data_IF_913995488894
#
_entry.id   IF_913995488894
#
_cell.length_a   1.000
_cell.length_b   1.000
_cell.length_c   1.000
_cell.angle_alpha   90.00
_cell.angle_beta   90.00
_cell.angle_gamma   90.00
#
_symmetry.space_group_name_H-M   'P 1'
#
loop_
_entity.id
_entity.type
_entity.pdbx_description
1 polymer ?
#
# COMPACT_ATOMS: atom_id res chain seq x y z
N UNK A 1 8.12 -8.10 14.67
CA UNK A 1 7.89 -6.54 14.62
C UNK A 1 7.05 -6.63 13.72
N UNK A 2 5.88 -5.36 14.52
CA UNK A 2 4.74 -5.07 13.29
C UNK A 2 5.51 -3.84 12.25
N UNK A 3 5.32 -4.14 10.95
CA UNK A 3 5.07 -3.14 10.43
C UNK A 3 4.22 -2.28 9.79
N UNK A 4 4.48 -1.19 9.74
CA UNK A 4 3.08 0.00 8.82
C UNK A 4 3.13 0.44 7.67
N UNK A 5 2.42 0.31 6.75
CA UNK A 5 2.92 1.20 5.95
C UNK A 5 1.98 2.93 6.25
N UNK A 6 3.43 3.92 5.29
CA UNK A 6 2.98 5.33 5.74
C UNK A 6 2.70 5.67 4.39
N UNK A 7 1.59 6.58 3.96
CA UNK A 7 1.60 7.10 2.56
C UNK A 7 1.54 8.64 2.53
N UNK A 8 1.99 9.00 1.31
CA UNK A 8 1.64 10.67 1.65
C UNK A 8 1.64 11.21 2.73
N UNK A 9 3.14 11.27 3.30
CA UNK A 9 3.75 12.00 4.40
C UNK A 9 2.40 11.67 5.14
N UNK A 10 1.75 10.50 5.43
CA UNK A 10 1.14 9.88 6.55
C UNK A 10 -0.03 10.67 6.51
N UNK A 11 -0.66 11.01 5.74
CA UNK A 11 -2.08 11.02 5.33
C UNK A 11 -3.02 9.54 5.20
N UNK A 12 -2.32 8.39 4.86
CA UNK A 12 -2.87 7.11 5.29
C UNK A 12 -1.92 6.52 6.00
N UNK A 13 -2.05 5.31 6.89
CA UNK A 13 -1.25 4.74 7.59
C UNK A 13 -1.82 3.35 7.76
N UNK A 14 -1.47 2.06 7.76
CA UNK A 14 -1.81 1.13 7.76
C UNK A 14 -0.99 0.14 8.53
N UNK A 15 -1.54 -0.84 9.40
CA UNK A 15 -0.66 -2.10 10.12
C UNK A 15 -1.31 -3.59 9.47
N UNK A 16 -2.65 -3.08 8.25
CA UNK A 16 -3.11 -4.06 7.72
C UNK A 16 -3.11 -4.29 5.95
N UNK A 17 -3.12 -5.03 5.69
CA UNK A 17 -2.76 -5.65 3.99
C UNK A 17 -4.26 -5.17 3.79
N UNK A 18 -5.51 -5.55 4.40
CA UNK A 18 -6.63 -5.85 3.33
C UNK A 18 -6.96 -3.84 3.27
N UNK A 19 -6.50 -3.70 4.49
CA UNK A 19 -7.57 -2.22 5.02
C UNK A 19 -6.66 -1.45 3.96
N UNK A 20 -5.40 -1.69 3.61
CA UNK A 20 -4.53 -0.36 3.09
C UNK A 20 -4.81 -0.59 1.14
N UNK A 21 -5.15 -1.91 0.71
CA UNK A 21 -5.81 -2.54 -0.35
C UNK A 21 -7.22 -1.64 -0.65
N UNK A 22 -7.65 -1.59 0.44
CA UNK A 22 -9.44 -1.38 0.44
C UNK A 22 -9.54 0.42 -0.13
N UNK A 23 -8.74 1.04 0.73
CA UNK A 23 -8.47 2.28 0.66
C UNK A 23 -7.95 2.95 -0.07
N UNK A 24 -7.26 2.05 -1.07
CA UNK A 24 -6.23 3.05 -2.27
C UNK A 24 -7.29 2.47 -3.41
N UNK A 25 -8.05 1.46 -3.01
CA UNK A 25 -9.25 1.15 -4.83
C UNK A 25 -9.82 2.42 -4.62
N UNK A 26 -10.36 2.78 -3.24
CA UNK A 26 -11.27 3.76 -2.79
C UNK A 26 -11.03 5.22 -3.41
N UNK A 27 -9.70 5.57 -2.86
CA UNK A 27 -9.26 6.91 -3.03
C UNK A 27 -8.19 7.03 -4.32
N UNK A 28 -8.03 6.16 -4.76
CA UNK A 28 -6.97 6.41 -6.03
C UNK A 28 -7.37 5.62 -6.84
N UNK A 29 -8.41 4.71 -6.77
CA UNK A 29 -9.01 3.91 -8.20
C UNK A 29 -7.71 2.69 -8.82
N UNK A 30 -6.96 2.19 -7.85
CA UNK A 30 -6.04 1.12 -7.95
C UNK A 30 -7.05 -0.04 -9.07
N UNK A 31 -6.96 0.09 -9.91
CA UNK A 31 -7.40 -1.30 -10.84
C UNK A 31 -6.68 -1.98 -11.50
N UNK A 32 -6.75 -3.48 -12.02
CA UNK A 32 -6.50 -3.94 -13.81
C UNK A 32 -4.91 -5.05 -12.95
N UNK A 33 -4.75 -5.92 -13.97
CA UNK A 33 -3.44 -6.67 -14.36
C UNK A 33 -2.47 -6.64 -12.78
N UNK A 34 -1.63 -5.41 -13.21
CA UNK A 34 -0.68 -4.91 -11.87
C UNK A 34 -1.17 -4.61 -10.59
N UNK A 35 -2.09 -4.15 -10.14
CA UNK A 35 -2.70 -4.34 -9.26
C UNK A 35 -3.42 -5.31 -8.40
N UNK A 36 -4.21 -6.27 -9.34
CA UNK A 36 -4.64 -7.31 -9.05
C UNK A 36 -3.10 -8.51 -8.62
N UNK A 37 -2.02 -8.12 -9.12
CA UNK A 37 -0.89 -8.99 -8.65
C UNK A 37 -0.60 -8.77 -6.83
N UNK A 38 -0.71 -7.47 -6.57
CA UNK A 38 -0.29 -6.51 -5.35
C UNK A 38 -1.20 -7.55 -4.40
N UNK A 39 -2.40 -7.18 -5.23
CA UNK A 39 -3.69 -7.95 -4.03
C UNK A 39 -3.02 -8.99 -3.55
N UNK A 40 -3.36 -9.79 -4.52
CA UNK A 40 -2.56 -10.87 -4.07
C UNK A 40 -1.31 -11.66 -4.13
N UNK A 41 -0.57 -10.64 -3.90
CA UNK A 41 0.50 -11.17 -2.94
C UNK A 41 0.27 -10.80 -1.29
N UNK A 42 -0.69 -10.16 -0.57
CA UNK A 42 -1.37 -9.87 0.61
C UNK A 42 0.08 -9.72 1.58
N UNK A 43 0.88 -8.51 0.66
CA UNK A 43 2.22 -8.55 1.26
C UNK A 43 2.53 -6.22 1.12
N UNK A 44 2.84 -6.04 2.55
CA UNK A 44 2.92 -4.73 2.48
C UNK A 44 4.04 -4.17 2.03
N UNK A 45 5.39 -4.35 1.77
CA UNK A 45 6.68 -4.38 1.22
C UNK A 45 6.34 -4.47 -0.55
N UNK A 46 5.91 -5.16 -0.91
CA UNK A 46 5.29 -5.44 -2.27
C UNK A 46 3.77 -4.34 -2.87
N UNK A 47 3.06 -3.56 -1.92
CA UNK A 47 2.52 -3.23 -1.91
C UNK A 47 2.92 -1.55 -1.82
N UNK A 48 4.02 -1.33 -0.99
CA UNK A 48 5.28 0.01 -0.82
C UNK A 48 5.60 0.41 -2.28
N UNK A 49 6.20 -0.81 -2.42
CA UNK A 49 7.08 -1.02 -3.90
C UNK A 49 6.32 -0.33 -4.61
N UNK A 50 4.98 -1.01 -5.28
CA UNK A 50 3.97 -0.44 -6.03
C UNK A 50 3.78 0.80 -6.03
N UNK A 51 3.87 1.44 -4.93
CA UNK A 51 2.79 2.89 -4.84
C UNK A 51 4.34 3.99 -5.02
N UNK A 52 5.22 3.61 -4.86
CA UNK A 52 6.70 4.15 -4.99
C UNK A 52 6.95 4.27 -6.19
N UNK A 53 6.33 2.74 -7.71
CA UNK A 53 6.65 2.92 -8.75
C UNK A 53 5.84 3.68 -9.79
N UNK A 54 4.58 3.82 -8.70
CA UNK A 54 3.52 4.79 -9.29
C UNK A 54 3.63 6.15 -9.12
N UNK A 55 4.84 6.39 -8.18
CA UNK A 55 5.52 8.28 -8.09
C UNK A 55 4.49 8.44 -6.37
N UNK A 56 3.58 7.36 -5.95
CA UNK A 56 3.47 8.05 -4.69
C UNK A 56 3.92 7.51 -3.22
N UNK A 57 4.11 8.95 -2.72
CA UNK A 57 5.09 8.80 -1.45
C UNK A 57 4.59 7.76 -0.61
N UNK A 58 5.86 6.64 -0.59
CA UNK A 58 5.75 5.05 0.36
C UNK A 58 6.23 4.82 1.23
N UNK A 59 6.43 4.50 2.87
CA UNK A 59 7.27 4.08 3.49
C UNK A 59 6.65 2.93 4.38
N UNK A 60 7.97 2.08 4.76
CA UNK A 60 7.24 0.75 5.50
C UNK A 60 8.14 1.68 7.26
N UNK A 61 7.45 1.73 7.98
CA UNK A 61 8.09 2.00 9.62
C UNK A 61 7.73 0.64 10.13
N UNK A 62 8.71 0.25 11.02
CA UNK A 62 8.90 -0.25 12.41
C UNK A 62 7.46 -0.25 13.41
N UNK A 63 6.73 -0.45 13.99
CA UNK A 63 5.66 -0.35 14.68
C UNK A 63 5.17 -1.38 15.99
#
# INVERSE_FOLDING_TARGET
MKQKLVVNHGEFEFTNFNKAVVTLEEEYGYEGLAWDMVVASGDLDILCDFLSDDGIESELVCA
#
